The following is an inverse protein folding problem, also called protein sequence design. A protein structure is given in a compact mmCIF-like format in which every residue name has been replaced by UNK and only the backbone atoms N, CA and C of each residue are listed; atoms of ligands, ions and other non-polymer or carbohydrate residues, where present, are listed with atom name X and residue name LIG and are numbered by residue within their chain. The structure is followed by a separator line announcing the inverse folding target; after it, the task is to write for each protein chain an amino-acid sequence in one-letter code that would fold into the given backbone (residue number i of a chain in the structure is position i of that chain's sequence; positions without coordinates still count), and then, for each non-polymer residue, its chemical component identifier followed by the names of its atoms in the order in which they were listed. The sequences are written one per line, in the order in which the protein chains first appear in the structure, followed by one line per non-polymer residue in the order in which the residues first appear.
data_IF_607368074783
#
_entry.id   IF_607368074783
#
_cell.length_a   1.000
_cell.length_b   1.000
_cell.length_c   1.000
_cell.angle_alpha   90.00
_cell.angle_beta   90.00
_cell.angle_gamma   90.00
#
_symmetry.space_group_name_H-M   'P 1'
#
loop_
_entity.id
_entity.type
_entity.pdbx_description
1 polymer ?
#
# COMPACT_ATOMS: atom_id res chain seq x y z
N UNK A 1 -14.62 -2.04 -13.08
CA UNK A 1 -15.73 -3.09 -13.24
C UNK A 1 -17.43 -2.81 -12.92
N UNK A 2 -18.18 -3.03 -13.90
CA UNK A 2 -19.38 -2.54 -13.72
C UNK A 2 -20.41 -3.58 -13.45
N UNK A 3 -21.48 -3.09 -12.69
CA UNK A 3 -22.32 -3.69 -12.19
C UNK A 3 -22.94 -5.17 -12.64
N UNK A 4 -22.92 -4.73 -14.09
CA UNK A 4 -23.70 -6.32 -14.87
C UNK A 4 -22.89 -6.70 -15.02
N UNK A 5 -20.83 -6.63 -15.40
CA UNK A 5 -20.20 -7.68 -14.98
C UNK A 5 -20.16 -8.07 -13.97
N UNK A 6 -20.24 -7.73 -12.53
CA UNK A 6 -19.97 -8.43 -11.28
C UNK A 6 -21.36 -9.28 -11.40
N UNK A 7 -22.61 -8.57 -11.90
CA UNK A 7 -23.92 -9.98 -12.56
C UNK A 7 -23.42 -11.05 -12.87
N UNK A 8 -22.49 -11.01 -13.73
CA UNK A 8 -22.50 -11.90 -14.83
C UNK A 8 -21.40 -12.94 -14.15
N UNK A 9 -20.38 -12.23 -13.43
CA UNK A 9 -19.68 -13.37 -12.74
C UNK A 9 -20.71 -14.04 -12.09
N UNK A 10 -21.66 -13.36 -10.83
CA UNK A 10 -22.02 -13.87 -9.88
C UNK A 10 -22.94 -15.10 -10.52
N UNK A 11 -23.53 -15.04 -11.98
CA UNK A 11 -23.99 -16.27 -11.92
C UNK A 11 -23.24 -17.50 -12.14
N UNK A 12 -22.39 -17.48 -12.51
CA UNK A 12 -21.26 -18.05 -13.20
C UNK A 12 -20.67 -18.92 -11.91
N UNK A 13 -20.67 -18.23 -10.89
CA UNK A 13 -19.93 -18.99 -9.73
C UNK A 13 -21.05 -18.96 -8.64
N UNK A 14 -22.06 -18.49 -8.64
CA UNK A 14 -23.07 -18.62 -7.86
C UNK A 14 -24.37 -19.63 -8.03
N UNK A 15 -24.44 -21.12 -7.70
CA UNK A 15 -24.99 -21.64 -8.04
C UNK A 15 -26.80 -21.07 -7.12
N UNK A 16 -27.32 -20.00 -7.19
CA UNK A 16 -28.04 -19.52 -7.01
C UNK A 16 -28.86 -18.39 -8.08
N UNK A 17 -30.48 -18.61 -8.10
CA UNK A 17 -31.02 -17.93 -9.15
C UNK A 17 -31.45 -16.58 -8.25
N UNK A 18 -30.63 -15.08 -8.81
CA UNK A 18 -31.64 -14.20 -8.72
C UNK A 18 -31.39 -13.36 -9.58
N UNK A 19 -32.44 -12.22 -9.66
CA UNK A 19 -32.72 -10.91 -10.47
C UNK A 19 -31.61 -10.18 -10.31
N UNK A 20 -31.32 -9.85 -11.34
CA UNK A 20 -30.40 -8.16 -11.87
C UNK A 20 -30.74 -6.97 -10.71
N UNK A 21 -32.08 -6.86 -10.47
CA UNK A 21 -32.59 -6.10 -9.63
C UNK A 21 -32.05 -6.28 -8.12
N UNK A 22 -32.72 -7.51 -8.10
CA UNK A 22 -32.54 -8.06 -6.53
C UNK A 22 -30.66 -8.26 -6.13
N UNK A 23 -30.17 -8.78 -6.94
CA UNK A 23 -28.77 -8.51 -6.98
C UNK A 23 -27.93 -7.31 -6.93
N UNK A 24 -28.26 -6.11 -7.25
CA UNK A 24 -27.80 -4.68 -7.35
C UNK A 24 -28.50 -4.47 -5.74
N UNK A 25 -29.94 -4.46 -5.40
CA UNK A 25 -30.17 -3.97 -4.37
C UNK A 25 -29.43 -4.80 -2.81
N UNK A 26 -28.94 -5.91 -2.87
CA UNK A 26 -28.71 -6.75 -2.16
C UNK A 26 -26.66 -5.60 -1.83
N UNK A 27 -26.72 -4.94 -3.02
CA UNK A 27 -25.53 -4.53 -2.47
C UNK A 27 -25.59 -3.52 -1.35
N UNK A 28 -23.85 -3.64 -0.27
CA UNK A 28 -24.14 -2.66 0.88
C UNK A 28 -24.15 -1.55 0.31
N UNK A 29 -25.14 -0.65 0.76
CA UNK A 29 -24.80 1.42 0.63
C UNK A 29 -23.69 1.37 0.54
N UNK A 30 -22.85 1.23 1.19
CA UNK A 30 -20.94 2.05 1.02
C UNK A 30 -20.10 1.45 0.09
N UNK A 31 -20.96 0.52 -1.00
CA UNK A 31 -19.71 -0.54 -1.66
C UNK A 31 -20.18 0.51 -3.77
N UNK A 32 -19.11 0.68 -3.68
CA UNK A 32 -19.61 1.82 -4.97
C UNK A 32 -18.77 0.82 -5.92
N UNK A 33 -19.13 0.76 -7.48
CA UNK A 33 -18.80 -0.10 -8.21
C UNK A 33 -17.70 0.88 -8.58
N UNK A 34 -16.27 0.35 -9.39
CA UNK A 34 -15.38 1.28 -9.74
C UNK A 34 -15.53 2.32 -10.79
N UNK A 35 -16.46 1.95 -11.68
CA UNK A 35 -16.64 2.81 -12.81
C UNK A 35 -17.42 3.60 -12.39
N UNK A 36 -17.78 3.84 -11.40
CA UNK A 36 -18.66 5.05 -10.39
C UNK A 36 -17.72 6.04 -9.38
N UNK A 37 -16.61 5.66 -9.78
CA UNK A 37 -15.26 6.57 -8.60
C UNK A 37 -15.20 7.68 -10.04
N UNK A 38 -14.66 8.91 -9.58
CA UNK A 38 -13.98 9.85 -10.73
C UNK A 38 -12.73 9.78 -11.27
N UNK A 39 -12.03 8.58 -10.46
CA UNK A 39 -10.50 8.52 -10.47
C UNK A 39 -10.05 6.73 -10.83
N UNK A 40 -9.41 6.60 -12.01
CA UNK A 40 -8.89 5.26 -11.99
C UNK A 40 -7.93 4.44 -11.52
N UNK A 41 -7.34 5.88 -10.55
CA UNK A 41 -6.14 5.42 -9.71
C UNK A 41 -6.22 5.88 -8.25
N UNK A 42 -5.86 4.87 -7.46
CA UNK A 42 -6.04 4.91 -5.82
C UNK A 42 -5.27 6.46 -5.62
N UNK A 43 -6.14 7.16 -4.67
CA UNK A 43 -5.62 8.73 -4.27
C UNK A 43 -5.70 8.22 -2.54
N UNK A 44 -5.83 7.36 -2.21
CA UNK A 44 -5.42 6.93 -0.65
C UNK A 44 -4.20 7.07 -0.17
N UNK A 45 -3.97 7.51 1.51
CA UNK A 45 -3.22 8.29 1.83
C UNK A 45 -1.92 6.74 1.86
N UNK A 46 -2.96 5.47 1.95
CA UNK A 46 -1.75 4.41 1.78
C UNK A 46 -0.85 4.40 1.08
N UNK A 47 -1.19 4.52 -0.30
CA UNK A 47 -0.58 4.18 -1.56
C UNK A 47 0.25 5.27 -1.46
N UNK A 48 -0.33 6.80 -1.23
CA UNK A 48 0.06 8.44 -1.19
C UNK A 48 1.60 7.79 -0.74
N UNK A 49 1.91 7.24 0.46
CA UNK A 49 2.54 7.41 1.95
C UNK A 49 3.54 6.63 1.57
N UNK A 50 2.94 5.12 0.97
CA UNK A 50 4.10 4.43 0.27
C UNK A 50 4.88 4.83 -0.90
N UNK A 51 4.81 5.88 -1.44
CA UNK A 51 5.27 6.19 -2.96
C UNK A 51 6.33 7.09 -2.32
N UNK A 52 5.93 8.05 -1.49
CA UNK A 52 6.39 9.11 -0.78
C UNK A 52 7.62 8.73 -0.33
N UNK A 53 7.49 8.23 1.01
CA UNK A 53 8.69 7.40 1.52
C UNK A 53 9.72 7.04 0.76
N UNK A 54 9.61 5.94 -0.16
CA UNK A 54 10.98 5.33 -1.25
C UNK A 54 11.35 6.15 -1.71
N UNK A 55 10.86 7.31 -2.06
CA UNK A 55 11.29 8.03 -3.13
C UNK A 55 12.45 9.17 -2.10
N UNK A 56 11.87 9.54 -1.14
CA UNK A 56 13.08 10.14 -0.33
C UNK A 56 13.97 9.49 -0.06
N UNK A 57 14.24 8.18 0.18
CA UNK A 57 15.12 6.59 0.61
C UNK A 57 16.27 6.79 -0.12
N UNK A 58 15.64 6.87 -2.05
CA UNK A 58 16.27 6.77 -2.99
C UNK A 58 17.07 7.62 -3.34
N UNK A 59 16.74 8.83 -2.83
CA UNK A 59 17.70 10.60 -2.78
C UNK A 59 18.75 10.19 -1.97
N UNK A 60 18.88 9.58 -0.63
CA UNK A 60 19.80 9.25 -0.15
C UNK A 60 20.53 7.97 -0.30
N UNK A 61 19.93 6.80 -0.82
CA UNK A 61 20.60 5.50 -0.90
C UNK A 61 20.59 5.25 -2.52
N UNK A 62 22.32 5.60 -2.74
CA UNK A 62 23.15 5.39 -3.72
C UNK A 62 23.72 3.93 -4.30
N UNK A 63 22.80 2.48 -3.72
CA UNK A 63 23.30 1.47 -3.67
C UNK A 63 22.32 0.95 -4.66
N UNK A 64 21.01 1.18 -3.61
CA UNK A 64 19.99 0.08 -4.04
C UNK A 64 18.51 1.25 -3.85
N UNK A 65 17.85 1.05 -4.91
CA UNK A 65 16.75 1.82 -4.68
C UNK A 65 15.46 0.80 -4.57
N UNK A 66 14.39 1.40 -3.67
CA UNK A 66 13.21 0.68 -3.36
C UNK A 66 12.42 1.52 -4.99
N UNK A 67 11.23 0.31 -5.19
CA UNK A 67 10.14 0.78 -5.63
C UNK A 67 9.48 2.03 -5.13
N UNK A 68 9.45 3.17 -6.14
CA UNK A 68 8.16 4.26 -5.54
C UNK A 68 6.80 3.67 -6.15
N UNK A 69 6.64 3.09 -7.00
CA UNK A 69 5.07 2.32 -7.13
C UNK A 69 4.85 1.29 -5.91
N UNK A 70 3.24 1.60 -5.47
CA UNK A 70 2.70 0.80 -4.51
C UNK A 70 2.73 -0.66 -4.82
N UNK A 71 2.10 -0.56 -6.40
CA UNK A 71 1.40 -2.06 -6.63
C UNK A 71 2.99 -3.26 -6.79
N UNK A 72 4.44 -2.85 -6.67
CA UNK A 72 5.63 -3.22 -7.43
C UNK A 72 5.96 -3.25 -5.82
N UNK A 73 5.65 -2.15 -4.84
CA UNK A 73 6.47 -2.59 -3.50
C UNK A 73 4.97 -3.73 -2.85
N UNK A 74 4.07 -3.89 -3.31
CA UNK A 74 3.07 -4.88 -2.65
C UNK A 74 3.67 -6.55 -3.25
N UNK A 75 3.96 -6.21 -4.28
CA UNK A 75 4.76 -7.83 -5.07
C UNK A 75 5.67 -8.06 -4.62
N UNK A 76 7.05 -7.64 -4.11
CA UNK A 76 7.67 -7.35 -3.54
C UNK A 76 7.63 -7.91 -2.06
N UNK A 77 6.80 -7.57 -1.55
CA UNK A 77 6.77 -7.53 0.05
C UNK A 77 5.90 -8.08 0.49
N UNK A 78 4.89 -9.64 -0.62
CA UNK A 78 4.57 -10.59 -0.01
C UNK A 78 4.73 -11.34 -0.94
N UNK A 79 4.62 -12.94 -0.78
CA UNK A 79 4.47 -14.15 -1.26
C UNK A 79 3.59 -14.26 -2.33
N UNK A 80 2.64 -13.54 -2.09
CA UNK A 80 1.19 -14.00 -2.88
C UNK A 80 0.00 -13.02 -2.33
N UNK A 81 -0.20 -12.10 -3.64
CA UNK A 81 -0.95 -11.03 -3.09
C UNK A 81 -2.66 -11.25 -3.17
N UNK A 82 -2.85 -12.54 -3.75
CA UNK A 82 -4.20 -13.57 -3.62
C UNK A 82 -4.61 -13.60 -2.07
N UNK A 83 -3.92 -14.12 -1.22
CA UNK A 83 -3.73 -14.61 -0.68
C UNK A 83 -4.50 -13.65 0.94
N UNK A 84 -4.87 -13.29 1.40
CA UNK A 84 -5.34 -12.85 3.21
C UNK A 84 -4.49 -13.14 3.56
N UNK A 85 -4.07 -14.16 4.17
CA UNK A 85 -2.97 -13.98 5.17
C UNK A 85 -1.95 -14.24 4.33
N UNK A 86 -1.49 -13.82 3.61
CA UNK A 86 -0.25 -12.47 2.95
C UNK A 86 0.04 -11.48 3.03
N UNK A 87 -1.53 -10.91 2.51
CA UNK A 87 -1.44 -9.78 2.96
C UNK A 87 -1.69 -9.19 4.09
N UNK A 88 -2.15 -9.71 5.31
CA UNK A 88 -2.27 -9.92 6.33
C UNK A 88 -0.69 -9.86 7.19
N UNK A 89 0.27 -10.55 6.83
CA UNK A 89 1.63 -11.06 6.95
C UNK A 89 1.55 -11.68 8.17
N UNK A 90 0.31 -12.69 8.40
CA UNK A 90 0.19 -13.95 8.91
C UNK A 90 1.60 -14.90 9.29
N UNK A 91 2.33 -14.93 7.86
CA UNK A 91 3.15 -16.00 7.48
C UNK A 91 4.41 -15.47 8.21
N UNK A 92 5.25 -16.14 8.60
CA UNK A 92 6.67 -16.01 8.69
C UNK A 92 7.63 -15.28 7.91
N UNK A 93 7.35 -16.02 6.63
CA UNK A 93 8.21 -15.42 5.30
C UNK A 93 7.45 -14.55 4.61
N UNK A 94 6.96 -13.88 4.80
CA UNK A 94 6.47 -12.92 4.37
C UNK A 94 7.30 -11.26 4.86
N UNK A 95 7.83 -11.39 4.39
CA UNK A 95 8.90 -10.26 5.04
C UNK A 95 9.06 -8.94 4.50
N UNK A 96 8.40 -8.01 5.24
CA UNK A 96 8.98 -6.58 5.06
C UNK A 96 10.36 -6.14 5.19
N UNK A 97 10.65 -6.89 6.33
CA UNK A 97 12.10 -6.51 6.81
C UNK A 97 12.97 -7.18 6.33
N UNK A 98 12.97 -7.85 5.12
CA UNK A 98 13.75 -7.94 4.54
C UNK A 98 13.98 -7.39 3.30
N UNK A 99 12.98 -6.97 2.41
CA UNK A 99 12.96 -5.49 1.63
C UNK A 99 13.28 -4.32 2.24
N UNK A 100 13.08 -4.26 3.71
CA UNK A 100 13.27 -2.49 4.49
C UNK A 100 15.16 -2.81 4.52
N UNK A 101 15.32 -4.03 4.67
CA UNK A 101 16.79 -3.97 5.32
C UNK A 101 17.57 -3.72 3.86
N UNK A 102 17.17 -4.21 2.56
CA UNK A 102 17.94 -4.15 1.44
C UNK A 102 18.44 -2.14 1.22
N UNK A 103 17.61 -1.94 2.06
CA UNK A 103 17.23 -0.35 1.64
C UNK A 103 19.23 0.45 2.60
N UNK A 104 19.65 -0.63 4.14
CA UNK A 104 20.47 -0.37 4.61
C UNK A 104 22.18 -1.10 4.34
N UNK A 105 21.62 -1.47 2.97
CA UNK A 105 23.10 -1.76 3.10
C UNK A 105 23.65 -1.12 2.18
N UNK A 106 23.73 0.14 2.15
CA UNK A 106 24.71 1.71 2.96
C UNK A 106 26.36 0.78 3.23
N UNK A 107 27.29 1.27 2.30
CA UNK A 107 28.68 1.07 2.84
C UNK A 107 28.69 1.79 4.10
N UNK A 108 29.37 1.50 5.17
CA UNK A 108 29.61 2.52 6.12
C UNK A 108 30.26 4.03 6.06
N UNK A 109 30.85 3.45 5.12
CA UNK A 109 31.59 4.77 4.67
C UNK A 109 30.52 5.78 3.64
N UNK A 110 29.22 5.08 3.60
CA UNK A 110 28.13 6.18 2.77
C UNK A 110 27.41 6.84 3.75
N UNK A 111 27.52 6.42 4.91
CA UNK A 111 26.42 6.96 5.98
C UNK A 111 27.52 8.33 7.03
N UNK A 112 27.20 9.53 6.74
CA UNK A 112 27.10 10.43 7.87
C UNK A 112 26.29 10.18 9.04
N UNK A 113 26.49 9.75 9.99
CA UNK A 113 25.83 9.17 11.71
C UNK A 113 24.68 10.19 11.83
N UNK A 114 24.75 11.44 11.09
CA UNK A 114 23.73 12.84 11.50
C UNK A 114 22.77 12.82 10.20
N UNK A 115 22.72 11.93 8.98
CA UNK A 115 22.16 12.23 7.76
C UNK A 115 20.55 12.49 8.57
N UNK A 116 20.35 13.64 8.52
CA UNK A 116 19.24 13.80 8.46
C UNK A 116 18.08 14.19 7.33
N UNK A 117 17.22 13.51 6.98
CA UNK A 117 16.04 13.80 6.10
C UNK A 117 14.76 14.33 6.43
N UNK A 118 14.23 14.82 5.59
CA UNK A 118 12.74 14.56 5.73
C UNK A 118 11.70 14.64 4.65
N UNK A 119 10.32 14.21 4.60
CA UNK A 119 9.80 13.20 3.75
C UNK A 119 7.76 13.91 4.08
N UNK A 120 7.44 14.07 2.88
CA UNK A 120 5.85 14.78 3.62
C UNK A 120 4.97 12.77 3.99
N UNK A 121 4.11 12.86 4.33
CA UNK A 121 3.61 11.75 5.10
C UNK A 121 2.15 12.38 5.13
N UNK A 122 0.84 12.20 4.94
CA UNK A 122 -0.54 11.94 4.91
C UNK A 122 -0.68 11.35 6.53
N UNK A 123 -1.54 12.19 7.13
CA UNK A 123 -2.07 11.65 8.41
C UNK A 123 -3.36 11.90 8.61
N UNK A 124 -4.31 10.86 9.60
CA UNK A 124 -5.75 11.20 9.80
C UNK A 124 -5.20 11.91 11.55
N UNK A 125 -5.53 13.37 11.24
CA UNK A 125 -5.72 14.13 12.23
C UNK A 125 -7.13 14.73 13.04
N UNK A 126 -7.53 14.18 13.65
CA UNK A 126 -8.96 14.29 13.83
C UNK A 126 -10.50 14.37 12.96
N UNK A 127 -10.04 12.92 12.43
CA UNK A 127 -10.84 12.91 11.11
C UNK A 127 -10.63 13.58 9.87
N UNK A 128 -9.72 14.79 9.81
CA UNK A 128 -9.17 15.43 8.75
C UNK A 128 -7.94 14.50 8.53
N UNK A 129 -7.64 14.50 6.88
CA UNK A 129 -6.55 14.18 6.27
C UNK A 129 -5.45 15.72 6.48
N UNK A 130 -4.28 15.58 6.97
CA UNK A 130 -3.77 16.44 7.03
C UNK A 130 -1.96 16.36 6.05
N UNK A 131 -1.57 16.84 5.69
CA UNK A 131 -0.09 16.27 4.97
C UNK A 131 0.79 17.16 5.67
N UNK A 132 1.97 15.96 6.61
CA UNK A 132 2.69 16.94 7.31
C UNK A 132 4.27 16.43 6.86
N UNK A 133 4.90 17.19 7.28
CA UNK A 133 6.63 17.30 6.89
C UNK A 133 7.23 16.17 8.22
N UNK A 134 7.56 15.19 8.02
CA UNK A 134 8.17 14.11 8.95
C UNK A 134 9.71 14.41 8.48
N UNK A 135 10.54 15.14 9.71
CA UNK A 135 12.07 15.11 9.93
C UNK A 135 12.30 13.72 10.29
N UNK A 136 13.32 13.21 10.29
CA UNK A 136 13.72 11.72 10.46
C UNK A 136 15.03 11.25 10.43
N UNK A 137 16.04 10.58 11.34
CA UNK A 137 16.80 9.62 10.77
C UNK A 137 16.50 8.66 10.15
N UNK A 138 17.66 8.42 9.11
CA UNK A 138 17.56 6.67 8.41
C UNK A 138 17.06 5.67 9.30
N UNK A 139 17.52 5.36 10.83
CA UNK A 139 16.50 4.37 11.66
C UNK A 139 15.31 4.77 12.30
N UNK A 140 14.63 5.90 11.68
CA UNK A 140 13.81 6.22 12.02
C UNK A 140 12.35 5.94 10.73
N UNK A 141 12.86 6.42 9.86
CA UNK A 141 12.88 6.16 8.29
C UNK A 141 12.28 5.10 7.91
N UNK A 142 13.22 3.75 8.32
CA UNK A 142 13.15 2.38 8.39
C UNK A 142 11.48 1.92 9.32
N UNK A 143 11.85 2.24 10.43
CA UNK A 143 10.38 2.20 11.31
C UNK A 143 9.24 2.82 10.69
N UNK A 144 9.04 4.03 10.37
CA UNK A 144 8.08 4.21 9.12
C UNK A 144 7.69 3.76 8.08
N UNK A 145 8.76 3.01 7.67
CA UNK A 145 8.24 2.61 6.52
C UNK A 145 8.16 1.10 6.61
N UNK A 146 8.37 0.10 7.64
CA UNK A 146 7.63 -0.97 8.07
C UNK A 146 6.30 -0.68 8.42
N UNK A 147 6.23 0.00 9.41
CA UNK A 147 4.91 0.93 9.67
C UNK A 147 3.53 1.10 8.69
N UNK A 148 4.50 1.74 7.70
CA UNK A 148 3.28 1.76 6.66
C UNK A 148 3.16 0.67 5.47
N UNK A 149 3.88 0.17 5.72
CA UNK A 149 4.02 -1.34 4.60
C UNK A 149 3.07 -2.87 5.20
N UNK A 150 2.91 -2.23 5.99
CA UNK A 150 2.23 -3.14 7.05
C UNK A 150 0.42 -3.28 6.94
N UNK A 151 -0.42 -2.12 7.00
CA UNK A 151 -1.40 -1.80 6.54
C UNK A 151 -2.07 -1.68 4.99
N UNK A 152 -0.54 -1.24 4.44
CA UNK A 152 -0.98 -0.76 2.84
C UNK A 152 -1.25 -2.39 2.09
N UNK A 153 -0.87 -3.20 2.35
CA UNK A 153 -1.22 -4.81 1.32
C UNK A 153 -2.88 -5.11 1.67
N UNK A 154 -3.39 -4.03 2.31
CA UNK A 154 -4.86 -4.41 2.66
C UNK A 154 -5.96 -3.68 1.73
N UNK A 155 -5.07 -2.16 1.88
CA UNK A 155 -5.69 -1.67 0.64
C UNK A 155 -5.19 -1.54 -0.79
N UNK A 156 -5.38 -2.53 -1.46
CA UNK A 156 -4.64 -2.95 -2.50
C UNK A 156 -5.61 -3.78 -3.36
#
# INVERSE_FOLDING_TARGET
MKLKEAYQLFKEEAKIYIRFSTFAALRPAKVFPVSQRDHEVCMCMYHENIEMLPDCLNKINKTVKLPTNAEIATKETVCDNKSLNCCKRNRKECGVDAWVNQVINFDENDLEEDMETNFYQWKQIEGKMKKELIACDLQQAKEELISLLNPFTLHV
#
